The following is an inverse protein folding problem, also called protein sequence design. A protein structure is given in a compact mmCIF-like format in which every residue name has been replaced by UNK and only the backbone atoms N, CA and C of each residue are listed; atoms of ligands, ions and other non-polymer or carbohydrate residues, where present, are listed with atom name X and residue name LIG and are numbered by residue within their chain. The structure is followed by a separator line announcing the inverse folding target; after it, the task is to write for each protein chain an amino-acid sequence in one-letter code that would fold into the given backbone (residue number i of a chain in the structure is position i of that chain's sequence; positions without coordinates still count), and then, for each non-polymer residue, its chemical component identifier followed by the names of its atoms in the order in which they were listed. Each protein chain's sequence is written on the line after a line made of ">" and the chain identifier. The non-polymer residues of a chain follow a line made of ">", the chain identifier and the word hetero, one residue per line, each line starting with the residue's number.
data_IF_959196532043
#
_entry.id   IF_959196532043
#
_cell.length_a   1.000
_cell.length_b   1.000
_cell.length_c   1.000
_cell.angle_alpha   90.00
_cell.angle_beta   90.00
_cell.angle_gamma   90.00
#
_symmetry.space_group_name_H-M   'P 1'
#
loop_
_entity.id
_entity.type
_entity.pdbx_description
1 polymer ?
#
# COMPACT_ATOMS: atom_id res chain seq x y z
N UNK A 1 -8.32 15.95 -10.15
CA UNK A 1 -7.71 14.59 -10.80
C UNK A 1 -9.17 13.98 -11.58
N UNK A 2 -9.06 12.96 -12.27
CA UNK A 2 -10.04 12.51 -13.15
C UNK A 2 -9.83 11.42 -12.74
N UNK A 3 -10.94 10.53 -13.28
CA UNK A 3 -11.11 9.19 -12.87
C UNK A 3 -9.91 8.48 -13.00
N UNK A 4 -9.34 8.38 -14.34
CA UNK A 4 -8.13 7.63 -14.90
C UNK A 4 -7.01 8.13 -13.77
N UNK A 5 -6.91 9.00 -13.54
CA UNK A 5 -5.30 9.53 -12.55
C UNK A 5 -5.58 8.69 -11.02
N UNK A 6 -6.94 9.09 -10.46
CA UNK A 6 -7.43 7.58 -9.48
C UNK A 6 -6.97 6.41 -10.34
N UNK A 7 -7.32 6.01 -10.81
CA UNK A 7 -7.50 4.55 -11.55
C UNK A 7 -5.52 4.20 -11.19
N UNK A 8 -5.10 4.44 -11.92
CA UNK A 8 -3.72 4.68 -12.14
C UNK A 8 -3.13 4.81 -10.87
N UNK A 9 -3.30 5.65 -9.76
CA UNK A 9 -2.61 6.24 -8.39
C UNK A 9 -2.77 4.55 -7.64
N UNK A 10 -4.24 4.00 -7.43
CA UNK A 10 -4.50 2.94 -6.79
C UNK A 10 -3.90 1.80 -7.69
N UNK A 11 -3.54 1.52 -9.27
CA UNK A 11 -2.49 0.71 -9.34
C UNK A 11 -1.33 0.55 -9.15
N UNK A 12 -0.75 1.63 -8.73
CA UNK A 12 0.87 1.90 -8.75
C UNK A 12 0.86 1.44 -7.04
N UNK A 13 0.13 1.70 -6.08
CA UNK A 13 -0.03 1.53 -4.86
C UNK A 13 -0.08 0.31 -4.65
N UNK A 14 -1.44 -0.52 -5.48
CA UNK A 14 -1.62 -1.43 -5.45
C UNK A 14 -0.39 -2.78 -5.50
N UNK A 15 1.07 -1.56 -6.72
CA UNK A 15 1.99 -2.79 -6.71
C UNK A 15 3.00 -2.50 -6.22
N UNK A 16 3.03 -1.45 -5.34
CA UNK A 16 3.98 -1.40 -4.03
C UNK A 16 3.84 -1.76 -3.05
N UNK A 17 2.07 -2.13 -2.55
CA UNK A 17 1.97 -2.67 -1.50
C UNK A 17 2.34 -4.52 -1.67
N UNK A 18 1.78 -5.21 -2.98
CA UNK A 18 2.61 -6.01 -3.07
C UNK A 18 3.90 -6.87 -3.24
N UNK A 19 4.79 -5.72 -3.64
CA UNK A 19 6.12 -5.81 -3.12
C UNK A 19 6.44 -5.32 -1.91
N UNK A 20 5.80 -4.62 -0.83
CA UNK A 20 6.35 -4.44 0.57
C UNK A 20 5.76 -5.77 1.37
N UNK A 21 4.40 -6.17 0.90
CA UNK A 21 4.32 -7.92 1.66
C UNK A 21 5.61 -8.71 1.56
N UNK A 22 6.16 -9.05 0.20
CA UNK A 22 6.76 -9.82 0.03
C UNK A 22 8.66 -9.57 0.76
N UNK A 23 8.68 -8.12 0.84
CA UNK A 23 10.22 -7.48 1.50
C UNK A 23 9.99 -8.30 2.91
N UNK A 24 8.27 -7.77 4.06
CA UNK A 24 7.84 -7.99 5.26
C UNK A 24 8.12 -9.58 5.74
N UNK A 25 7.63 -10.05 4.32
CA UNK A 25 8.17 -12.06 4.88
C UNK A 25 9.35 -12.01 4.78
N UNK A 26 10.07 -11.41 3.95
CA UNK A 26 11.78 -11.90 4.27
C UNK A 26 12.14 -10.87 5.69
N UNK A 27 11.56 -10.11 5.70
CA UNK A 27 12.39 -9.42 6.79
C UNK A 27 11.87 -10.34 8.47
N UNK A 28 10.56 -10.97 8.33
CA UNK A 28 10.39 -11.87 9.50
C UNK A 28 10.97 -13.16 9.44
N UNK A 29 11.47 -13.56 8.34
CA UNK A 29 12.18 -15.07 8.90
C UNK A 29 13.79 -14.37 8.58
N UNK A 30 14.23 -13.44 8.47
CA UNK A 30 15.42 -12.60 8.77
C UNK A 30 15.80 -12.17 10.38
N UNK A 31 14.56 -12.32 11.11
CA UNK A 31 14.37 -11.68 12.42
C UNK A 31 14.79 -10.23 12.91
N UNK A 32 14.36 -9.52 11.66
CA UNK A 32 14.26 -7.86 11.67
C UNK A 32 12.85 -7.39 12.57
N UNK A 33 12.55 -7.37 13.32
CA UNK A 33 11.15 -6.99 14.24
C UNK A 33 11.03 -5.80 13.89
N UNK A 34 11.73 -4.80 14.22
CA UNK A 34 11.61 -3.42 14.11
C UNK A 34 11.53 -3.02 12.64
N UNK A 35 12.18 -3.65 11.47
CA UNK A 35 11.69 -3.47 10.24
C UNK A 35 10.52 -3.78 10.10
N UNK A 36 10.39 -5.12 10.38
CA UNK A 36 8.92 -5.21 10.26
C UNK A 36 7.78 -4.57 10.50
N UNK A 37 7.78 -4.38 11.20
CA UNK A 37 6.63 -3.15 12.51
C UNK A 37 6.70 -2.29 11.85
N UNK A 38 7.60 -1.59 11.44
CA UNK A 38 7.56 -0.39 10.06
C UNK A 38 7.67 -0.70 8.96
N UNK A 39 7.33 -1.54 7.86
CA UNK A 39 7.10 -2.02 7.24
C UNK A 39 5.65 -2.16 7.11
N UNK A 40 4.92 -3.21 8.14
CA UNK A 40 3.45 -2.78 8.45
C UNK A 40 2.71 -1.36 8.41
N UNK A 41 3.45 -0.72 9.42
CA UNK A 41 3.15 0.66 9.44
C UNK A 41 3.18 1.36 7.90
N UNK A 42 3.87 1.23 6.73
CA UNK A 42 3.62 1.34 5.57
C UNK A 42 2.60 0.79 4.66
N UNK A 43 2.33 -0.77 5.34
CA UNK A 43 1.39 -0.98 4.68
C UNK A 43 -0.22 -0.14 4.94
N UNK A 44 -0.18 -0.12 6.54
CA UNK A 44 -1.50 0.52 6.62
C UNK A 44 -1.93 1.85 6.44
N UNK A 45 -0.60 2.35 6.17
CA UNK A 45 -0.66 3.88 4.89
C UNK A 45 -1.35 3.82 3.70
N UNK A 46 -0.47 2.74 3.22
CA UNK A 46 -0.95 2.36 1.78
C UNK A 46 -2.81 2.19 1.49
N UNK A 47 -3.14 1.09 2.56
CA UNK A 47 -4.52 1.13 2.78
C UNK A 47 -5.37 2.18 2.83
N UNK A 48 -4.89 3.21 3.70
CA UNK A 48 -5.69 4.18 3.89
C UNK A 48 -6.07 4.91 3.01
N UNK A 49 -4.58 5.06 2.01
CA UNK A 49 -4.57 6.25 0.44
C UNK A 49 -5.27 5.20 -0.30
N UNK A 50 -5.68 3.92 -0.57
CA UNK A 50 -6.18 3.14 -1.31
C UNK A 50 -7.76 3.21 -0.80
N UNK A 51 -8.01 3.19 0.44
CA UNK A 51 -9.57 3.30 1.00
C UNK A 51 -10.03 5.40 0.44
N UNK A 52 -9.04 5.80 0.64
CA UNK A 52 -9.57 7.39 0.26
C UNK A 52 -9.71 7.62 -1.44
N UNK A 53 -8.96 7.31 -2.03
CA UNK A 53 -8.62 7.25 -3.42
C UNK A 53 -9.98 6.44 -4.30
N UNK A 54 -10.06 5.11 -3.60
CA UNK A 54 -11.47 4.16 -4.00
C UNK A 54 -12.99 4.94 -3.34
N UNK A 55 -12.98 5.91 -2.25
CA UNK A 55 -13.94 6.76 -1.97
C UNK A 55 -14.19 7.54 -3.18
N UNK A 56 -13.01 8.16 -3.17
CA UNK A 56 -13.00 9.45 -4.02
C UNK A 56 -13.59 8.78 -5.85
N UNK A 57 -13.33 7.71 -6.05
CA UNK A 57 -13.36 7.15 -7.43
C UNK A 57 -14.83 7.03 -7.43
N UNK A 58 -15.83 6.62 -6.57
CA UNK A 58 -16.98 6.04 -6.45
C UNK A 58 -17.85 7.62 -6.21
N UNK A 59 -17.52 8.65 -5.96
CA UNK A 59 -17.78 9.67 -5.51
C UNK A 59 -18.14 10.36 -6.98
N UNK A 60 -17.16 10.16 -7.90
CA UNK A 60 -17.01 10.76 -9.37
C UNK A 60 -18.21 9.96 -10.62
#
# INVERSE_FOLDING_TARGET
>A
MTKREIEQQIAEIKMDYINLQGDIEKLENTGHIDSVMQAEERLARMEKKLAELNKLLAEM
#
